data_IF_555181671235
#
_entry.id   IF_555181671235
#
_cell.length_a   1.000
_cell.length_b   1.000
_cell.length_c   1.000
_cell.angle_alpha   90.00
_cell.angle_beta   90.00
_cell.angle_gamma   90.00
#
_symmetry.space_group_name_H-M   'P 1'
#
loop_
_entity.id
_entity.type
_entity.pdbx_description
1 polymer ?
#
# COMPACT_ATOMS: atom_id res chain seq x y z
N UNK A 1 7.59 7.63 -6.49
CA UNK A 1 9.01 8.87 -6.63
C UNK A 1 8.47 9.94 -6.16
N UNK A 2 9.16 10.62 -5.13
CA UNK A 2 8.35 12.22 -5.10
C UNK A 2 9.38 12.92 -5.23
N UNK A 3 9.56 14.23 -5.45
CA UNK A 3 10.11 15.18 -5.94
C UNK A 3 11.94 14.72 -6.01
N UNK A 4 12.58 13.81 -6.85
CA UNK A 4 13.44 12.87 -7.57
C UNK A 4 14.10 12.59 -5.81
N UNK A 5 13.64 11.96 -4.61
CA UNK A 5 13.17 11.17 -3.80
C UNK A 5 12.87 9.97 -3.90
N UNK A 6 13.45 9.25 -3.64
CA UNK A 6 12.25 7.43 -3.50
C UNK A 6 11.93 7.46 -1.90
N UNK A 7 10.93 7.59 -1.40
CA UNK A 7 10.02 7.48 -0.01
C UNK A 7 9.93 5.91 -0.07
N UNK A 8 9.94 5.30 1.70
CA UNK A 8 9.93 4.13 1.77
C UNK A 8 8.34 4.03 2.33
N UNK A 9 7.25 3.59 2.12
CA UNK A 9 6.17 3.69 2.91
C UNK A 9 5.94 2.31 3.46
N UNK A 10 5.39 2.66 5.37
CA UNK A 10 6.25 1.40 6.01
C UNK A 10 4.35 0.93 6.68
N UNK A 11 3.87 0.15 6.60
CA UNK A 11 2.59 -0.12 7.47
C UNK A 11 2.69 0.14 8.57
N UNK A 12 1.50 0.30 9.25
CA UNK A 12 1.60 1.20 10.59
C UNK A 12 1.40 -0.25 11.59
N UNK A 13 0.89 -1.13 11.08
CA UNK A 13 1.25 -2.76 11.87
C UNK A 13 1.33 -3.81 11.03
N UNK A 14 1.29 -5.09 11.71
CA UNK A 14 1.28 -6.37 10.82
C UNK A 14 -0.04 -6.62 10.60
N UNK A 15 -0.14 -6.60 8.80
CA UNK A 15 -1.33 -6.99 8.32
C UNK A 15 -0.59 -7.68 7.00
N UNK A 16 -1.27 -8.48 6.21
CA UNK A 16 -1.21 -9.30 5.05
C UNK A 16 -2.12 -8.57 4.12
N UNK A 17 -1.13 -8.52 3.06
CA UNK A 17 -1.14 -7.41 1.54
C UNK A 17 -2.69 -8.27 0.93
N UNK A 18 -3.58 -7.40 1.12
CA UNK A 18 -5.44 -8.08 -0.03
C UNK A 18 -4.95 -7.73 -1.07
N UNK A 19 -4.39 -6.44 -1.51
CA UNK A 19 -4.87 -6.03 -3.20
C UNK A 19 -3.53 -4.54 -3.23
N UNK A 20 -2.93 -4.96 -4.55
CA UNK A 20 -2.17 -3.91 -4.83
C UNK A 20 -3.14 -2.70 -5.90
N UNK A 21 -3.29 -2.34 -6.07
CA UNK A 21 -3.94 -1.17 -6.97
C UNK A 21 -2.80 -0.33 -7.99
N UNK A 22 -1.93 -0.04 -7.53
CA UNK A 22 -0.65 0.43 -8.58
C UNK A 22 0.29 -0.88 -9.48
N UNK A 23 0.97 0.29 -10.37
CA UNK A 23 1.86 -0.35 -11.11
C UNK A 23 3.25 0.07 -10.87
N UNK A 24 4.27 -0.38 -10.55
CA UNK A 24 5.75 0.26 -10.82
C UNK A 24 6.17 1.41 -12.06
N UNK A 25 6.23 2.42 -11.71
CA UNK A 25 6.17 3.73 -12.61
C UNK A 25 4.99 4.46 -12.36
N UNK A 26 3.65 4.10 -12.02
CA UNK A 26 2.46 4.60 -11.97
C UNK A 26 2.50 6.43 -11.43
N UNK A 27 1.72 6.89 -11.78
CA UNK A 27 1.60 8.38 -11.29
C UNK A 27 0.78 8.37 -10.11
N UNK A 28 0.94 8.49 -8.46
CA UNK A 28 -0.01 8.45 -7.95
C UNK A 28 -0.47 9.51 -7.04
N UNK A 29 -1.52 10.07 -6.92
CA UNK A 29 -1.99 10.98 -6.09
C UNK A 29 -1.85 10.90 -4.70
N UNK A 30 -1.75 12.02 -3.69
CA UNK A 30 -1.57 11.92 -2.65
C UNK A 30 -2.85 11.46 -1.76
N UNK A 31 -4.44 11.36 -2.48
CA UNK A 31 -4.98 10.75 -2.04
C UNK A 31 -5.65 9.36 -2.26
N UNK A 32 -4.69 8.88 -3.21
CA UNK A 32 -5.22 7.52 -4.07
C UNK A 32 -4.77 6.70 -3.52
N UNK A 33 -5.63 5.17 -2.87
CA UNK A 33 -5.15 4.19 -2.32
C UNK A 33 -4.30 3.00 -2.78
N UNK A 34 -3.10 2.83 -2.43
CA UNK A 34 -2.51 2.20 -3.24
C UNK A 34 -2.01 0.75 -3.02
N UNK A 35 -2.52 0.66 -1.56
CA UNK A 35 -2.27 -1.04 -1.15
C UNK A 35 -3.35 -1.21 0.14
N UNK A 36 -4.37 -2.22 -0.12
CA UNK A 36 -5.24 -2.62 1.06
C UNK A 36 -4.47 -3.80 1.71
N UNK A 37 -4.74 -3.77 2.66
CA UNK A 37 -4.00 -4.36 3.99
C UNK A 37 -5.37 -5.45 4.71
N UNK A 38 -5.39 -6.40 4.86
CA UNK A 38 -6.46 -7.52 5.38
C UNK A 38 -5.52 -7.43 6.89
N UNK A 39 -6.54 -7.60 8.21
CA UNK A 39 -5.96 -8.03 9.42
C UNK A 39 -5.70 -9.45 9.20
N UNK A 40 -4.40 -9.79 10.23
CA UNK A 40 -3.56 -11.31 9.93
C UNK A 40 -4.61 -12.10 10.55
N UNK A 41 -5.31 -11.43 11.41
CA UNK A 41 -6.62 -12.04 12.06
C UNK A 41 -7.82 -12.36 12.07
N UNK A 42 -8.01 -11.62 10.70
CA UNK A 42 -9.56 -12.19 10.09
C UNK A 42 -9.52 -13.27 9.45
N UNK A 43 -10.07 -14.52 10.00
CA UNK A 43 -10.45 -15.75 9.92
C UNK A 43 -11.18 -15.28 8.55
N UNK A 44 -11.40 -15.55 6.99
CA UNK A 44 -12.79 -15.46 6.25
C UNK A 44 -13.06 -16.60 6.55
N UNK A 45 -14.16 -16.42 7.36
CA UNK A 45 -15.36 -17.17 7.48
C UNK A 45 -16.48 -17.40 6.55
#
# INVERSE_FOLDING_TARGET
EAMKMQNILRASRASKVKKVNVKPGDAVAAEEVIVELEDVNQKNT
#
